data_IF_506964139982
#
_entry.id   IF_506964139982
#
_cell.length_a   1.000
_cell.length_b   1.000
_cell.length_c   1.000
_cell.angle_alpha   90.00
_cell.angle_beta   90.00
_cell.angle_gamma   90.00
#
_symmetry.space_group_name_H-M   'P 1'
#
loop_
_entity.id
_entity.type
_entity.pdbx_description
1 polymer ?
#
# COMPACT_ATOMS: atom_id res chain seq x y z
N UNK A 1 -2.83 -51.44 -9.14
CA UNK A 1 -1.95 -50.50 -7.91
C UNK A 1 -2.51 -48.98 -8.00
N UNK A 2 -3.77 -48.52 -7.63
CA UNK A 2 -4.04 -47.25 -8.07
C UNK A 2 -3.29 -46.13 -6.61
N UNK A 3 -2.61 -45.37 -7.39
CA UNK A 3 -2.41 -44.33 -6.54
C UNK A 3 -3.25 -43.27 -6.41
N UNK A 4 -3.71 -43.58 -5.45
CA UNK A 4 -5.02 -42.31 -4.30
C UNK A 4 -4.20 -41.37 -4.46
N UNK A 5 -4.38 -40.58 -5.47
CA UNK A 5 -4.39 -38.85 -5.41
C UNK A 5 -4.80 -38.00 -4.46
N UNK A 6 -3.24 -37.84 -3.50
CA UNK A 6 -3.64 -36.66 -2.06
C UNK A 6 -4.83 -35.62 -2.60
N UNK A 7 -5.95 -35.72 -2.58
CA UNK A 7 -7.25 -34.41 -2.96
C UNK A 7 -6.93 -33.25 -2.20
N UNK A 8 -6.10 -33.27 -0.96
CA UNK A 8 -6.01 -32.33 -0.05
C UNK A 8 -5.42 -30.81 -0.85
N UNK A 9 -6.14 -29.59 -1.19
CA UNK A 9 -5.72 -28.32 -1.94
C UNK A 9 -4.03 -28.29 -1.00
N UNK A 10 -3.54 -27.78 -2.06
CA UNK A 10 -2.28 -27.56 -1.56
C UNK A 10 -2.06 -26.44 -0.15
N UNK A 11 -1.26 -26.69 0.56
CA UNK A 11 -1.24 -25.54 1.81
C UNK A 11 -0.31 -24.39 1.14
N UNK A 12 -0.95 -23.06 1.47
CA UNK A 12 0.26 -22.06 0.99
C UNK A 12 1.53 -22.04 1.70
N UNK A 13 2.45 -21.77 1.07
CA UNK A 13 3.69 -21.81 1.52
C UNK A 13 3.69 -20.76 3.00
N UNK A 14 4.83 -20.88 3.53
CA UNK A 14 5.00 -19.91 4.90
C UNK A 14 5.13 -18.62 4.36
N UNK A 15 6.60 -18.45 3.48
CA UNK A 15 6.56 -17.27 2.44
C UNK A 15 5.44 -16.57 2.26
N UNK A 16 4.46 -16.99 2.33
CA UNK A 16 3.37 -16.04 1.76
C UNK A 16 2.77 -15.64 2.89
N UNK A 17 2.18 -16.08 3.71
CA UNK A 17 2.25 -16.13 5.20
C UNK A 17 2.97 -14.58 5.75
N UNK A 18 3.78 -14.93 5.99
CA UNK A 18 5.24 -14.10 5.90
C UNK A 18 4.99 -12.88 5.35
N UNK A 19 4.84 -12.74 4.03
CA UNK A 19 4.73 -11.53 2.88
C UNK A 19 3.19 -10.61 2.99
N UNK A 20 2.51 -11.39 3.58
CA UNK A 20 1.28 -10.99 3.86
C UNK A 20 1.38 -10.25 5.40
N UNK A 21 1.74 -10.85 6.41
CA UNK A 21 2.26 -10.27 7.51
C UNK A 21 3.26 -8.72 7.35
N UNK A 22 4.37 -8.82 6.56
CA UNK A 22 4.74 -8.04 6.33
C UNK A 22 4.19 -6.62 5.61
N UNK A 23 3.06 -6.61 4.42
CA UNK A 23 1.96 -6.29 3.99
C UNK A 23 1.40 -5.45 5.11
N UNK A 24 0.66 -6.34 6.00
CA UNK A 24 -0.38 -6.06 6.94
C UNK A 24 0.68 -5.04 7.81
N UNK A 25 1.62 -5.45 8.22
CA UNK A 25 2.67 -4.52 9.55
C UNK A 25 2.54 -2.76 9.02
N UNK A 26 3.51 -3.06 7.73
CA UNK A 26 3.38 -1.45 6.99
C UNK A 26 2.11 -1.13 7.07
N UNK A 27 0.59 -1.68 6.66
CA UNK A 27 -0.50 -0.78 6.36
C UNK A 27 -0.67 -0.34 7.68
N UNK A 28 -0.86 -1.02 8.40
CA UNK A 28 -1.14 -0.49 9.89
C UNK A 28 -0.45 0.49 10.16
N UNK A 29 1.71 0.60 10.06
CA UNK A 29 1.84 1.65 10.56
C UNK A 29 2.01 3.08 9.25
N UNK A 30 1.37 2.66 8.36
CA UNK A 30 1.17 3.93 7.20
C UNK A 30 -0.29 4.43 7.36
N UNK A 31 -1.56 3.76 7.75
CA UNK A 31 -2.83 4.13 7.72
C UNK A 31 -3.11 4.46 8.91
N UNK A 32 -2.13 4.15 10.14
CA UNK A 32 -2.32 5.51 11.76
C UNK A 32 -1.52 6.48 11.25
N UNK A 33 -0.44 6.73 10.51
CA UNK A 33 -0.41 8.77 10.18
C UNK A 33 -1.65 8.90 9.13
N UNK A 34 -1.73 8.26 7.96
CA UNK A 34 -2.32 8.63 7.22
C UNK A 34 -3.67 9.17 7.73
N UNK A 35 -4.69 8.11 8.15
CA UNK A 35 -5.96 8.77 8.87
C UNK A 35 -5.59 9.79 10.15
N UNK A 36 -4.78 10.21 10.53
CA UNK A 36 -4.83 11.22 11.24
C UNK A 36 -3.33 12.95 10.60
N UNK A 37 -2.69 12.45 9.46
CA UNK A 37 -2.29 13.49 8.63
C UNK A 37 -2.56 14.86 7.91
N UNK A 38 -3.88 14.63 7.34
CA UNK A 38 -4.58 15.76 7.42
C UNK A 38 -5.16 16.72 8.30
N UNK A 39 -5.58 16.62 9.41
CA UNK A 39 -5.83 16.90 11.00
C UNK A 39 -4.56 17.59 11.41
N UNK A 40 -3.52 16.95 11.35
CA UNK A 40 -2.49 17.01 12.05
C UNK A 40 -1.36 18.25 10.91
N UNK A 41 -1.86 18.44 9.52
CA UNK A 41 -1.47 19.55 8.71
C UNK A 41 -2.34 20.58 9.39
N UNK A 42 -3.30 20.17 9.22
CA UNK A 42 -4.61 22.11 9.51
C UNK A 42 -4.40 22.27 10.85
N UNK A 43 -4.83 21.25 11.51
CA UNK A 43 -4.76 22.06 12.84
C UNK A 43 -3.52 22.46 14.14
N UNK A 44 -2.27 21.61 13.38
CA UNK A 44 -0.98 21.70 14.43
C UNK A 44 0.12 22.79 13.33
N UNK A 45 -0.31 22.20 12.17
CA UNK A 45 1.47 23.34 11.35
C UNK A 45 0.25 24.61 10.08
N UNK A 46 -1.33 24.31 10.59
CA UNK A 46 -1.63 25.60 10.07
C UNK A 46 -2.29 25.43 8.66
N UNK A 47 -1.57 24.23 7.95
CA UNK A 47 -1.92 24.46 6.64
C UNK A 47 -2.94 24.66 5.97
N UNK A 48 -3.12 25.20 4.23
CA UNK A 48 -4.29 25.30 3.60
C UNK A 48 -5.12 23.83 3.14
N UNK A 49 -5.98 24.00 3.47
CA UNK A 49 -6.42 22.77 2.20
C UNK A 49 -5.90 22.87 0.92
N UNK A 50 -5.76 23.94 0.17
CA UNK A 50 -5.18 23.48 -1.07
C UNK A 50 -3.72 22.91 -0.60
N UNK A 51 -2.64 23.29 0.19
CA UNK A 51 -1.64 22.72 0.48
C UNK A 51 -2.15 21.41 0.75
N UNK A 52 -2.93 20.80 1.55
CA UNK A 52 -2.75 19.43 1.63
C UNK A 52 -3.74 18.78 0.20
N UNK A 53 -4.32 19.24 -0.05
CA UNK A 53 -4.59 18.98 -1.83
C UNK A 53 -3.22 18.61 -2.62
N UNK A 54 -2.21 19.68 -2.46
CA UNK A 54 -0.95 19.37 -3.28
C UNK A 54 -0.02 18.28 -2.84
N UNK A 55 0.10 18.37 -1.70
CA UNK A 55 0.93 17.08 -0.94
C UNK A 55 0.15 15.35 -0.83
N UNK A 56 -1.39 15.29 -0.86
CA UNK A 56 -1.77 14.23 -1.63
C UNK A 56 -1.49 14.28 -3.12
N UNK A 57 -1.65 15.19 -3.53
CA UNK A 57 -2.01 14.89 -5.18
C UNK A 57 -0.19 14.62 -5.65
N UNK A 58 0.96 15.40 -4.89
CA UNK A 58 1.92 15.17 -5.73
C UNK A 58 2.31 13.35 -4.83
N UNK A 59 2.24 13.47 -3.87
CA UNK A 59 2.10 11.85 -2.91
C UNK A 59 1.82 10.50 -3.87
N UNK A 60 0.23 10.66 -4.30
CA UNK A 60 -0.21 9.77 -4.91
C UNK A 60 0.52 9.47 -6.43
N UNK A 61 0.53 10.51 -6.87
CA UNK A 61 1.37 10.34 -8.24
C UNK A 61 2.39 9.94 -8.53
N UNK A 62 3.21 10.24 -7.31
CA UNK A 62 4.74 9.83 -7.25
C UNK A 62 4.73 8.02 -7.18
N UNK A 63 3.85 7.85 -6.51
CA UNK A 63 3.52 6.21 -6.21
C UNK A 63 3.29 4.92 -7.01
N UNK A 64 2.66 5.84 -8.06
CA UNK A 64 2.11 5.40 -9.48
C UNK A 64 2.98 5.41 -10.09
N UNK A 65 4.08 6.47 -10.68
CA UNK A 65 4.99 6.92 -11.28
C UNK A 65 6.00 5.67 -11.19
N UNK A 66 6.64 5.63 -9.92
CA UNK A 66 7.55 4.73 -9.80
C UNK A 66 6.89 3.45 -9.63
N UNK A 67 5.90 3.07 -9.51
CA UNK A 67 5.00 1.43 -9.40
C UNK A 67 5.83 1.11 -11.06
N UNK A 68 5.24 1.56 -11.67
CA UNK A 68 5.67 1.72 -13.11
C UNK A 68 7.25 1.51 -13.44
N UNK A 69 7.82 1.69 -13.26
CA UNK A 69 9.29 2.11 -13.77
C UNK A 69 9.89 1.03 -12.61
N UNK A 70 9.35 0.35 -11.53
CA UNK A 70 9.66 -0.46 -10.20
C UNK A 70 9.70 -1.56 -11.03
N UNK A 71 8.34 -2.05 -11.50
CA UNK A 71 8.11 -3.21 -12.38
C UNK A 71 9.40 -3.52 -13.26
N UNK A 72 9.64 -2.85 -14.12
CA UNK A 72 10.64 -3.09 -15.25
C UNK A 72 11.99 -3.31 -14.52
N UNK A 73 12.52 -2.54 -13.63
CA UNK A 73 13.58 -2.79 -12.73
C UNK A 73 13.94 -3.85 -11.85
N UNK A 74 12.63 -3.94 -11.16
CA UNK A 74 12.23 -5.76 -10.90
C UNK A 74 12.93 -6.64 -11.48
N UNK A 75 12.35 -6.75 -12.86
CA UNK A 75 12.36 -7.72 -14.07
C UNK A 75 13.89 -7.71 -14.35
N UNK A 76 14.41 -6.55 -14.50
CA UNK A 76 15.84 -6.03 -15.04
C UNK A 76 16.96 -6.72 -14.13
N UNK A 77 16.86 -6.48 -12.56
CA UNK A 77 17.45 -6.87 -12.00
C UNK A 77 17.72 -8.56 -11.29
N UNK A 78 16.51 -8.97 -11.12
CA UNK A 78 16.54 -10.14 -10.55
C UNK A 78 16.39 -10.52 -9.59
N UNK A 79 16.35 -9.64 -8.79
CA UNK A 79 17.27 -9.45 -7.33
C UNK A 79 15.68 -8.90 -6.90
N UNK A 80 14.46 -9.53 -6.46
CA UNK A 80 13.38 -9.09 -6.36
C UNK A 80 13.04 -8.70 -4.16
N UNK A 81 13.97 -9.35 -3.57
CA UNK A 81 13.93 -9.41 -2.34
C UNK A 81 14.72 -7.76 -2.18
N UNK A 82 15.68 -8.08 -2.21
CA UNK A 82 16.26 -6.29 -2.25
C UNK A 82 15.68 -5.29 -2.85
N UNK A 83 15.09 -5.34 -3.69
CA UNK A 83 13.98 -3.82 -3.57
C UNK A 83 13.07 -3.88 -3.51
N UNK A 84 12.40 -5.00 -2.66
CA UNK A 84 11.03 -5.11 -1.83
C UNK A 84 11.86 -4.67 -0.58
N UNK A 85 12.87 -4.75 0.18
CA UNK A 85 13.80 -4.56 1.66
C UNK A 85 13.78 -3.37 1.49
N UNK A 86 14.69 -2.55 0.29
CA UNK A 86 14.58 -0.91 -0.04
C UNK A 86 12.97 -0.14 -0.28
N UNK A 87 11.98 -0.50 -0.47
CA UNK A 87 10.98 0.39 -0.51
C UNK A 87 10.61 -0.13 0.58
N UNK A 88 10.22 -1.11 1.46
CA UNK A 88 9.90 -1.23 2.97
C UNK A 88 10.68 -0.41 3.73
N UNK A 89 12.13 -0.44 3.78
CA UNK A 89 13.01 0.53 4.71
C UNK A 89 12.51 1.87 4.49
N UNK A 90 13.04 2.36 3.26
CA UNK A 90 12.18 3.71 3.22
C UNK A 90 10.63 4.15 3.57
N UNK A 91 9.72 3.33 3.36
CA UNK A 91 8.39 3.67 3.96
C UNK A 91 8.50 3.48 5.68
N UNK A 92 9.26 2.88 5.86
CA UNK A 92 9.51 2.59 7.61
C UNK A 92 10.15 3.79 7.59
N UNK A 93 11.29 4.38 7.29
CA UNK A 93 12.17 5.39 7.77
C UNK A 93 11.41 7.08 7.26
N UNK A 94 10.51 6.94 6.77
CA UNK A 94 9.60 7.92 6.85
C UNK A 94 8.91 8.44 7.95
N UNK A 95 8.62 7.51 8.38
CA UNK A 95 7.37 7.35 9.65
C UNK A 95 8.16 8.73 10.84
N UNK A 96 9.30 8.66 11.28
CA UNK A 96 10.09 9.42 12.34
C UNK A 96 10.22 11.18 11.59
N UNK A 97 10.32 11.09 10.33
CA UNK A 97 9.82 12.55 9.52
C UNK A 97 8.87 12.63 9.81
N UNK A 98 7.42 12.51 9.62
CA UNK A 98 6.52 12.73 10.33
C UNK A 98 6.08 13.05 11.49
N UNK A 99 6.49 12.17 12.33
CA UNK A 99 6.45 12.91 13.97
C UNK A 99 7.57 13.84 13.90
N UNK A 100 8.69 14.27 13.61
CA UNK A 100 9.53 15.41 13.60
C UNK A 100 8.88 16.35 12.91
N UNK A 101 7.81 16.37 12.05
CA UNK A 101 7.50 17.54 10.94
C UNK A 101 6.86 18.55 11.62
N UNK A 102 7.76 20.07 11.30
CA UNK A 102 7.28 21.18 12.19
C UNK A 102 6.55 22.17 10.74
N UNK A 103 7.24 21.48 9.53
CA UNK A 103 6.09 22.21 8.16
C UNK A 103 5.91 21.49 7.23
N UNK A 104 4.81 22.43 6.72
CA UNK A 104 4.03 21.40 5.48
C UNK A 104 5.14 20.72 4.55
N UNK A 105 6.43 21.54 4.37
CA UNK A 105 7.37 21.23 3.36
C UNK A 105 8.15 19.84 3.80
N UNK A 106 8.13 19.67 5.13
CA UNK A 106 8.50 18.39 5.78
C UNK A 106 7.79 17.25 5.79
N UNK A 107 6.59 17.84 5.92
CA UNK A 107 5.38 16.69 5.76
C UNK A 107 5.66 16.03 3.86
N UNK A 108 5.50 16.43 3.07
CA UNK A 108 5.43 16.91 1.85
C UNK A 108 6.73 16.07 1.36
N UNK A 109 8.04 16.47 2.37
CA UNK A 109 9.35 15.26 1.60
C UNK A 109 9.00 13.75 2.54
N UNK A 110 8.79 13.94 3.66
CA UNK A 110 8.55 12.40 4.16
C UNK A 110 6.95 11.89 3.39
N UNK A 111 6.61 12.46 3.26
CA UNK A 111 5.03 11.59 2.12
C UNK A 111 5.42 11.25 0.68
N UNK A 112 6.69 12.08 0.14
CA UNK A 112 7.17 11.65 -1.44
C UNK A 112 8.66 10.47 -0.92
N UNK A 113 8.82 10.30 0.36
CA UNK A 113 9.86 9.36 0.28
C UNK A 113 9.05 8.39 0.61
N UNK A 114 7.93 8.29 1.74
CA UNK A 114 6.88 6.91 1.62
C UNK A 114 6.58 6.46 0.40
N UNK A 115 6.22 7.57 -0.39
CA UNK A 115 5.19 7.08 -1.75
C UNK A 115 6.20 6.46 -2.72
N UNK A 116 7.47 7.42 -2.92
CA UNK A 116 8.58 6.21 -3.78
C UNK A 116 8.72 4.88 -2.86
N UNK A 117 8.91 4.26 -1.30
CA UNK A 117 8.90 3.14 -0.99
C UNK A 117 7.83 2.98 -1.12
N UNK A 118 6.64 2.71 -1.42
CA UNK A 118 5.14 1.46 -1.90
C UNK A 118 5.31 2.23 -3.04
N UNK A 119 5.78 2.69 -4.05
CA UNK A 119 6.12 2.42 -5.74
C UNK A 119 7.09 1.45 -6.12
N UNK A 120 7.93 1.41 -5.36
CA UNK A 120 9.60 0.54 -5.62
C UNK A 120 8.78 -1.03 -5.09
N UNK A 121 8.61 -1.10 -3.76
CA UNK A 121 8.24 -2.20 -3.30
C UNK A 121 7.16 -2.93 -3.52
N UNK A 122 5.97 -2.60 -4.28
CA UNK A 122 5.11 -3.02 -4.84
C UNK A 122 5.21 -4.39 -6.06
N UNK A 123 5.89 -3.82 -6.89
CA UNK A 123 6.02 -4.97 -8.24
C UNK A 123 6.73 -6.12 -7.78
N UNK A 124 8.38 -5.84 -7.44
CA UNK A 124 9.17 -7.11 -6.22
C UNK A 124 8.24 -7.90 -5.66
N UNK A 125 7.45 -7.33 -4.66
CA UNK A 125 6.30 -7.72 -3.46
C UNK A 125 5.80 -9.10 -4.12
N UNK A 126 4.95 -8.39 -5.44
CA UNK A 126 4.21 -9.42 -5.92
C UNK A 126 4.65 -10.29 -7.11
N UNK A 127 5.86 -9.82 -7.25
CA UNK A 127 6.60 -10.79 -8.17
C UNK A 127 7.27 -12.08 -7.12
N UNK A 128 7.62 -11.79 -6.32
CA UNK A 128 8.26 -12.96 -4.90
C UNK A 128 6.80 -13.63 -4.76
N UNK A 129 5.32 -13.07 -4.93
CA UNK A 129 4.26 -14.33 -3.88
C UNK A 129 3.91 -15.33 -5.36
N UNK A 130 4.66 -14.36 -6.37
CA UNK A 130 4.27 -15.61 -8.15
C UNK A 130 5.16 -16.27 -7.82
N UNK A 131 6.70 -16.12 -7.61
CA UNK A 131 7.44 -16.98 -7.98
C UNK A 131 7.53 -18.14 -6.23
N UNK A 132 7.36 -17.69 -5.34
CA UNK A 132 7.32 -18.65 -4.08
C UNK A 132 5.75 -19.73 -4.31
N UNK A 133 4.76 -19.18 -4.99
CA UNK A 133 3.49 -19.58 -5.13
C UNK A 133 3.18 -20.81 -6.35
N UNK A 134 3.08 -22.04 -6.08
CA UNK A 134 2.49 -23.11 -7.21
C UNK A 134 1.88 -22.62 -7.86
N UNK A 135 1.53 -22.45 -9.16
CA UNK A 135 0.66 -22.07 -10.36
C UNK A 135 -0.89 -22.06 -10.03
N UNK A 136 -1.25 -23.37 -9.22
CA UNK A 136 -2.60 -23.60 -9.05
C UNK A 136 -3.05 -23.11 -8.22
N UNK A 137 -2.25 -22.49 -6.80
CA UNK A 137 -3.01 -21.89 -5.86
C UNK A 137 -2.69 -20.43 -5.60
N UNK A 138 -1.80 -19.69 -6.57
CA UNK A 138 -1.15 -18.21 -7.04
C UNK A 138 -2.51 -17.75 -6.53
N UNK A 139 -3.81 -17.61 -7.29
CA UNK A 139 -5.24 -16.74 -6.59
C UNK A 139 -5.19 -16.81 -4.98
N UNK A 140 -5.16 -17.68 -4.41
CA UNK A 140 -5.28 -17.97 -3.09
C UNK A 140 -4.16 -17.31 -2.03
N UNK A 141 -2.86 -16.91 -2.85
CA UNK A 141 -1.88 -16.10 -2.19
C UNK A 141 -1.97 -14.84 -2.52
N UNK A 142 -2.61 -14.45 -3.39
CA UNK A 142 -3.09 -13.05 -3.33
C UNK A 142 -4.04 -12.10 -2.90
N UNK A 143 -4.79 -13.40 -2.46
CA UNK A 143 -6.02 -13.19 -1.74
C UNK A 143 -5.64 -13.21 -0.20
N UNK A 144 -5.22 -13.87 0.14
CA UNK A 144 -4.39 -14.03 1.49
C UNK A 144 -3.81 -12.74 1.67
N UNK A 145 -2.86 -12.42 0.88
CA UNK A 145 -2.00 -10.66 1.13
C UNK A 145 -3.22 -9.62 0.81
N UNK A 146 -4.20 -9.65 0.01
CA UNK A 146 -5.28 -8.61 -0.06
C UNK A 146 -5.78 -8.49 1.22
N UNK A 147 -6.44 -9.59 1.81
CA UNK A 147 -7.08 -9.94 2.94
C UNK A 147 -5.98 -9.16 4.28
N UNK A 148 -5.17 -9.47 4.30
CA UNK A 148 -3.62 -9.04 5.29
C UNK A 148 -3.48 -7.24 5.29
N UNK A 149 -3.32 -6.88 4.29
CA UNK A 149 -3.58 -5.68 3.54
C UNK A 149 -4.72 -5.16 3.84
N UNK A 150 -6.25 -5.40 3.93
CA UNK A 150 -7.32 -4.57 4.20
C UNK A 150 -7.41 -4.48 5.69
N UNK A 151 -6.88 -5.58 7.03
CA UNK A 151 -7.04 -5.89 8.00
C UNK A 151 -6.09 -5.02 8.42
N UNK A 152 -4.79 -4.87 7.85
CA UNK A 152 -4.20 -3.21 7.96
C UNK A 152 -4.85 -2.25 8.00
N UNK A 153 -5.10 -1.91 7.07
CA UNK A 153 -5.94 -0.46 6.89
C UNK A 153 -7.15 -0.54 7.56
N UNK A 154 -7.71 -1.05 7.93
CA UNK A 154 -8.49 -1.42 9.16
C UNK A 154 -8.12 -1.32 10.61
N UNK A 155 -7.17 -1.61 10.95
CA UNK A 155 -6.46 -1.80 12.28
C UNK A 155 -5.59 -0.39 12.42
N UNK A 156 -5.04 0.48 11.25
CA UNK A 156 -4.06 1.13 11.43
C UNK A 156 -5.17 2.93 11.93
N UNK A 157 -6.04 2.75 11.41
CA UNK A 157 -7.17 4.05 11.51
C UNK A 157 -7.52 3.69 13.51
N UNK A 158 -8.10 2.46 13.66
CA UNK A 158 -8.71 1.70 14.44
C UNK A 158 -7.19 2.32 15.61
N UNK A 159 -6.44 1.81 15.66
CA UNK A 159 -5.28 1.92 16.95
C UNK A 159 -4.74 3.38 16.59
N UNK A 160 -4.99 4.30 15.88
CA UNK A 160 -4.86 5.69 15.71
C UNK A 160 -5.89 6.20 16.58
N UNK A 161 -6.90 6.10 16.10
CA UNK A 161 -8.25 6.67 17.19
C UNK A 161 -8.10 6.53 19.14
N UNK A 162 -7.54 5.09 19.28
CA UNK A 162 -7.50 4.25 20.62
C UNK A 162 -6.41 5.46 21.52
N UNK A 163 -4.79 5.57 20.35
CA UNK A 163 -3.97 6.29 21.01
C UNK A 163 -4.04 7.71 20.93
N UNK A 164 -4.77 8.40 20.51
CA UNK A 164 -5.13 9.61 20.54
C UNK A 164 -6.63 9.96 21.58
N UNK A 165 -7.23 9.18 22.02
CA UNK A 165 -7.96 9.26 23.10
C UNK A 165 -7.16 8.93 24.23
N UNK A 166 -6.42 7.79 24.56
CA UNK A 166 -5.47 7.43 25.22
C UNK A 166 -4.33 8.87 25.63
N UNK A 167 -3.86 9.30 24.75
CA UNK A 167 -2.98 10.20 24.95
C UNK A 167 -3.10 12.00 24.60
N UNK A 168 -4.74 12.21 24.75
CA UNK A 168 -5.43 13.43 24.51
C UNK A 168 -5.10 14.23 22.86
N UNK A 169 -5.51 13.48 22.33
CA UNK A 169 -5.11 13.41 21.02
C UNK A 169 -3.39 14.54 20.71
N UNK A 170 -2.26 13.51 21.21
CA UNK A 170 -1.31 13.98 20.93
C UNK A 170 -1.20 13.03 19.78
N UNK A 171 -0.98 13.90 18.29
CA UNK A 171 -0.47 13.32 16.72
C UNK A 171 0.94 12.60 16.81
N UNK A 172 1.75 13.58 17.44
CA UNK A 172 3.09 13.03 16.90
C UNK A 172 3.72 11.89 18.20
N UNK A 173 3.24 11.70 19.17
CA UNK A 173 3.10 10.49 19.70
C UNK A 173 2.59 9.24 19.25
N UNK A 174 1.36 9.25 18.37
CA UNK A 174 0.77 8.44 17.72
C UNK A 174 1.32 8.10 16.38
N UNK A 175 2.72 8.99 15.65
CA UNK A 175 3.53 8.65 14.50
C UNK A 175 4.86 8.22 15.21
N UNK A 176 4.83 8.50 16.36
CA UNK A 176 6.35 7.20 16.92
C UNK A 176 5.91 6.05 17.48
N UNK A 177 5.06 6.03 17.61
CA UNK A 177 3.95 4.22 17.61
C UNK A 177 4.02 3.65 16.50
N UNK A 178 3.49 4.40 15.30
CA UNK A 178 3.72 4.00 13.95
C UNK A 178 4.70 3.22 13.77
N UNK A 179 6.09 3.85 13.81
CA UNK A 179 7.33 3.40 13.25
C UNK A 179 7.64 1.79 13.54
N UNK A 180 6.92 1.35 15.29
CA UNK A 180 7.13 0.13 15.04
C UNK A 180 6.62 -0.83 14.54
N UNK A 181 5.58 -0.87 13.90
CA UNK A 181 4.97 -1.88 13.04
C UNK A 181 5.78 -1.92 11.56
N UNK A 182 6.31 -0.34 10.84
CA UNK A 182 7.00 0.07 9.83
C UNK A 182 8.89 -0.92 10.12
N UNK A 183 8.65 -0.69 10.77
CA UNK A 183 10.72 -1.55 10.82
C UNK A 183 9.98 -2.64 11.26
N UNK A 184 9.09 -3.51 12.43
CA UNK A 184 8.75 -4.88 12.43
C UNK A 184 8.52 -5.50 11.14
N UNK A 185 7.86 -4.91 10.43
CA UNK A 185 8.27 -4.92 8.74
C UNK A 185 9.27 -5.39 8.00
N UNK A 186 9.92 -4.74 7.65
CA UNK A 186 11.21 -4.92 7.42
C UNK A 186 12.47 -5.79 7.96
N UNK A 187 11.95 -5.84 9.51
CA UNK A 187 12.68 -7.07 9.45
C UNK A 187 12.53 -8.25 9.38
N UNK A 188 11.09 -8.67 9.50
CA UNK A 188 10.41 -9.63 9.05
C UNK A 188 10.47 -10.34 7.82
N UNK A 189 10.58 -9.24 6.69
CA UNK A 189 10.67 -9.76 5.63
C UNK A 189 12.22 -9.80 5.40
N UNK A 190 13.16 -9.24 6.14
CA UNK A 190 14.16 -9.41 5.64
C UNK A 190 15.02 -10.92 6.04
N UNK A 191 14.54 -11.07 7.91
CA UNK A 191 14.87 -12.47 8.05
C UNK A 191 13.63 -13.56 8.04
N UNK A 192 12.35 -13.30 6.98
CA UNK A 192 11.57 -14.30 7.13
C UNK A 192 11.45 -14.92 5.57
N UNK A 193 11.85 -14.15 4.50
CA UNK A 193 11.92 -14.58 2.86
C UNK A 193 13.55 -14.58 2.67
N UNK A 194 13.97 -15.58 2.02
CA UNK A 194 14.80 -16.20 1.37
C UNK A 194 14.49 -15.37 -0.29
N UNK A 195 15.61 -15.10 -1.17
CA UNK A 195 15.87 -14.70 -2.40
C UNK A 195 15.38 -16.05 -2.84
N UNK A 196 14.33 -16.05 -4.05
CA UNK A 196 14.63 -17.64 -5.06
C UNK A 196 15.37 -17.97 -5.73
N UNK A 197 16.12 -19.31 -5.63
CA UNK A 197 17.30 -19.58 -6.36
C UNK A 197 16.86 -19.39 -8.28
N UNK A 198 16.72 -18.20 -8.94
CA UNK A 198 16.37 -18.77 -10.50
C UNK A 198 17.66 -19.05 -11.16
N UNK A 199 17.69 -20.15 -10.78
CA UNK A 199 18.37 -21.26 -11.44
C UNK A 199 17.68 -20.80 -12.98
N UNK A 200 17.02 -20.34 -13.53
CA UNK A 200 17.02 -20.05 -15.26
C UNK A 200 16.70 -18.76 -15.12
N UNK A 201 17.82 -18.05 -16.02
CA UNK A 201 17.86 -16.78 -16.18
C UNK A 201 16.79 -16.16 -16.40
N UNK A 202 16.91 -15.14 -15.66
CA UNK A 202 15.48 -14.09 -15.36
C UNK A 202 15.66 -13.80 -17.16
N UNK A 203 14.47 -14.25 -18.04
CA UNK A 203 14.28 -13.33 -19.31
C UNK A 203 14.74 -11.97 -19.28
N UNK A 204 15.92 -11.43 -19.62
CA UNK A 204 15.90 -9.54 -19.28
C UNK A 204 14.53 -9.46 -20.05
N UNK A 205 13.82 -8.67 -19.17
CA UNK A 205 13.11 -8.17 -19.91
C UNK A 205 13.01 -6.67 -20.46
N UNK A 206 12.55 -6.71 -21.58
CA UNK A 206 12.84 -5.65 -22.28
C UNK A 206 12.14 -4.26 -21.74
N UNK A 207 13.24 -3.38 -21.84
CA UNK A 207 12.65 -2.47 -21.13
C UNK A 207 11.17 -1.64 -22.23
N UNK A 208 10.45 -0.93 -21.19
CA UNK A 208 9.10 -0.60 -22.30
C UNK A 208 9.95 -0.20 -23.70
N UNK A 209 9.25 -1.10 -24.32
CA UNK A 209 9.72 -0.50 -25.86
C UNK A 209 8.09 0.58 -26.32
N UNK A 210 8.93 1.18 -26.92
CA UNK A 210 7.79 2.43 -27.51
C UNK A 210 7.33 1.91 -28.64
N UNK A 211 8.15 0.93 -29.72
CA UNK A 211 7.20 0.42 -30.38
C UNK A 211 5.86 -0.95 -30.18
N UNK A 212 6.33 -1.34 -29.16
CA UNK A 212 4.76 -2.10 -28.58
C UNK A 212 4.09 -0.98 -27.81
N UNK A 213 4.01 -0.25 -27.35
CA UNK A 213 3.28 1.25 -27.11
C UNK A 213 2.52 1.41 -28.00
N UNK A 214 3.10 1.58 -29.34
CA UNK A 214 2.19 2.24 -30.82
C UNK A 214 1.33 1.00 -30.94
N UNK A 215 2.07 -0.37 -31.19
CA UNK A 215 0.63 -1.24 -31.33
C UNK A 215 -0.47 -1.77 -30.78
N UNK A 216 -0.55 -1.17 -29.43
CA UNK A 216 -2.04 -1.22 -29.05
C UNK A 216 -2.78 -0.67 -29.62
N UNK A 217 -3.88 -1.30 -30.00
CA UNK A 217 -4.89 -0.48 -30.84
C UNK A 217 -5.77 0.26 -30.25
N UNK A 218 -6.34 0.99 -30.59
CA UNK A 218 -7.19 2.14 -30.39
C UNK A 218 -8.22 1.99 -29.28
N UNK A 219 -8.76 0.60 -29.39
CA UNK A 219 -9.46 0.19 -27.95
C UNK A 219 -9.06 0.69 -26.43
N UNK A 220 -7.77 0.22 -26.50
CA UNK A 220 -7.14 -0.10 -25.40
C UNK A 220 -7.02 1.99 -24.55
N UNK A 221 -6.18 2.33 -25.84
CA UNK A 221 -6.38 3.90 -25.11
C UNK A 221 -7.57 4.23 -25.10
N UNK A 222 -8.64 4.15 -25.23
CA UNK A 222 -10.01 4.32 -25.28
C UNK A 222 -10.46 4.17 -23.80
N UNK A 223 -10.13 2.81 -23.44
CA UNK A 223 -10.27 2.29 -21.75
C UNK A 223 -8.88 3.17 -20.89
N UNK A 224 -7.87 3.30 -21.69
CA UNK A 224 -6.91 4.28 -20.27
C UNK A 224 -7.63 5.39 -20.54
N UNK A 225 -8.54 6.39 -21.75
CA UNK A 225 -8.99 7.60 -21.73
C UNK A 225 -10.03 7.41 -20.46
N UNK A 226 -11.03 6.93 -20.65
CA UNK A 226 -12.02 6.61 -20.00
C UNK A 226 -11.45 6.48 -17.87
N UNK A 227 -10.65 5.36 -17.99
CA UNK A 227 -10.14 5.32 -16.66
C UNK A 227 -9.44 6.66 -16.58
N UNK A 228 -8.59 7.46 -17.18
CA UNK A 228 -7.70 8.82 -16.44
C UNK A 228 -8.34 9.87 -16.33
N UNK A 229 -10.43 9.97 -16.89
CA UNK A 229 -11.16 10.70 -16.58
C UNK A 229 -11.45 10.34 -15.46
N UNK A 230 -12.15 8.91 -15.26
CA UNK A 230 -12.72 8.53 -13.88
C UNK A 230 -11.66 7.98 -12.28
N UNK A 231 -10.45 8.35 -12.94
CA UNK A 231 -9.52 8.89 -11.91
C UNK A 231 -8.99 10.19 -11.37
N UNK A 232 -9.58 11.07 -12.21
CA UNK A 232 -9.47 12.79 -12.11
C UNK A 232 -10.46 12.79 -11.55
N UNK A 233 -12.06 12.32 -11.61
CA UNK A 233 -12.89 12.59 -10.95
C UNK A 233 -12.86 12.40 -9.00
N UNK A 234 -11.86 11.31 -8.60
CA UNK A 234 -11.36 10.59 -7.29
C UNK A 234 -10.87 11.83 -6.52
N UNK A 235 -11.78 12.38 -5.80
CA UNK A 235 -10.73 13.04 -4.82
C UNK A 235 -9.98 11.96 -3.53
N UNK A 236 -9.32 13.08 -3.04
CA UNK A 236 -8.44 12.54 -1.93
C UNK A 236 -9.28 11.95 -1.11
N UNK A 237 -9.13 11.23 0.21
CA UNK A 237 -9.57 10.86 1.18
C UNK A 237 -9.21 11.36 2.11
N UNK A 238 -8.26 12.09 2.33
CA UNK A 238 -8.07 13.15 3.45
C UNK A 238 -9.13 14.09 3.08
N UNK A 239 -9.42 14.72 2.33
CA UNK A 239 -10.80 15.77 2.13
C UNK A 239 -12.14 15.14 3.09
N UNK A 240 -12.26 13.56 3.35
CA UNK A 240 -13.36 13.41 4.28
C UNK A 240 -13.36 13.48 5.56
N UNK A 241 -11.75 13.39 5.88
CA UNK A 241 -10.99 13.25 7.23
C UNK A 241 -11.73 14.85 7.78
N UNK A 242 -11.07 15.34 6.51
CA UNK A 242 -11.39 17.27 7.20
C UNK A 242 -12.42 17.51 6.93
N UNK A 243 -13.28 17.16 6.27
CA UNK A 243 -15.21 17.33 6.04
C UNK A 243 -15.50 16.79 7.47
N UNK A 244 -15.26 15.60 7.57
CA UNK A 244 -15.83 15.16 9.06
C UNK A 244 -15.63 15.53 10.82
N UNK A 245 -14.23 16.48 10.74
CA UNK A 245 -13.98 17.41 11.64
C UNK A 245 -14.56 18.81 11.35
N UNK A 246 -14.90 18.90 9.94
CA UNK A 246 -15.91 20.46 10.01
C UNK A 246 -16.52 20.03 10.40
N UNK A 247 -17.46 19.16 10.81
CA UNK A 247 -18.91 18.32 10.52
C UNK A 247 -19.30 18.24 12.21
N UNK A 248 -17.78 18.86 13.27
CA UNK A 248 -17.56 18.64 14.33
C UNK A 248 -17.63 17.45 15.11
N UNK A 249 -17.28 16.35 14.50
CA UNK A 249 -16.35 14.92 15.03
C UNK A 249 -15.07 15.50 15.74
N UNK A 250 -14.86 14.67 17.08
CA UNK A 250 -13.75 14.95 17.45
C UNK A 250 -12.57 14.24 17.13
N UNK A 251 -11.54 15.29 16.86
CA UNK A 251 -10.77 14.65 16.72
C UNK A 251 -10.11 13.16 16.86
N UNK A 252 -10.20 12.69 17.85
CA UNK A 252 -9.54 11.39 18.27
C UNK A 252 -10.70 10.43 17.00
N UNK A 253 -11.95 11.13 16.99
CA UNK A 253 -12.67 9.83 16.30
C UNK A 253 -12.71 10.38 15.14
N UNK A 254 -11.92 11.51 14.50
CA UNK A 254 -12.58 11.44 12.98
C UNK A 254 -11.52 9.84 12.30
N UNK A 255 -10.39 9.58 12.70
CA UNK A 255 -9.97 8.43 11.54
C UNK A 255 -11.16 7.33 11.88
N UNK A 256 -12.11 7.03 12.22
CA UNK A 256 -13.20 6.26 12.22
C UNK A 256 -14.07 6.65 11.17
N UNK A 257 -14.10 7.63 10.44
CA UNK A 257 -14.70 7.41 9.03
C UNK A 257 -13.73 7.06 7.72
N UNK A 258 -12.07 6.40 8.22
CA UNK A 258 -11.48 5.71 6.96
C UNK A 258 -11.93 4.06 7.63
N UNK A 259 -11.86 3.83 8.92
CA UNK A 259 -12.47 2.27 9.42
C UNK A 259 -13.91 2.42 8.36
N UNK A 260 -15.03 2.93 8.37
CA UNK A 260 -16.15 2.69 8.20
C UNK A 260 -16.32 2.53 6.51
N UNK A 261 -15.50 3.79 5.73
CA UNK A 261 -14.90 3.37 4.24
C UNK A 261 -14.08 1.98 3.74
N UNK A 262 -13.10 1.82 4.77
CA UNK A 262 -12.85 0.38 4.33
C UNK A 262 -13.85 -0.77 5.22
N UNK A 263 -14.31 -0.87 5.50
CA UNK A 263 -15.63 -1.45 6.07
C UNK A 263 -16.34 -1.76 5.02
N UNK A 264 -17.31 -0.90 4.33
CA UNK A 264 -17.87 -0.43 3.14
C UNK A 264 -17.34 -1.11 2.25
N UNK A 265 -15.85 -0.42 1.87
CA UNK A 265 -15.62 -1.35 0.71
C UNK A 265 -15.18 -2.78 0.49
N UNK A 266 -14.58 -2.88 2.07
CA UNK A 266 -14.45 -4.98 1.77
C UNK A 266 -15.48 -5.53 1.88
N UNK A 267 -17.14 -5.18 2.31
CA UNK A 267 -18.30 -5.55 2.00
C UNK A 267 -19.05 -5.63 0.62
N UNK A 268 -18.75 -4.35 -0.43
CA UNK A 268 -18.94 -4.31 -1.27
C UNK A 268 -18.12 -4.94 -2.71
N UNK A 269 -17.01 -5.45 -1.83
CA UNK A 269 -15.82 -5.88 -2.97
C UNK A 269 -16.48 -6.95 -3.40
N UNK A 270 -16.95 -8.08 -2.50
CA UNK A 270 -17.50 -9.63 -2.14
C UNK A 270 -19.08 -9.37 -3.76
N UNK A 271 -19.84 -8.76 -3.30
CA UNK A 271 -20.55 -9.02 -4.06
C UNK A 271 -20.58 -8.60 -5.85
N UNK A 272 -19.03 -7.61 -6.31
CA UNK A 272 -18.69 -7.24 -7.27
C UNK A 272 -17.97 -7.94 -8.08
N UNK A 273 -16.93 -9.00 -7.54
CA UNK A 273 -16.25 -9.98 -7.79
C UNK A 273 -16.89 -11.05 -7.95
N UNK A 274 -17.88 -11.22 -7.65
CA UNK A 274 -18.62 -12.26 -8.05
C UNK A 274 -19.29 -12.08 -9.65
N UNK A 275 -19.30 -10.73 -9.47
CA UNK A 275 -20.14 -10.43 -10.79
C UNK A 275 -19.09 -10.20 -11.96
N UNK A 276 -17.94 -10.06 -11.61
CA UNK A 276 -16.67 -10.72 -12.68
C UNK A 276 -16.41 -11.62 -13.17
N UNK A 277 -16.63 -13.02 -11.95
CA UNK A 277 -15.95 -14.39 -12.55
C UNK A 277 -17.65 -14.73 -13.49
N UNK A 278 -18.48 -13.94 -13.91
CA UNK A 278 -19.90 -14.52 -14.83
C UNK A 278 -19.67 -13.74 -15.66
N UNK A 279 -18.49 -12.93 -16.46
CA UNK A 279 -18.28 -12.22 -17.75
C UNK A 279 -17.26 -13.27 -18.17
#
# INVERSE_FOLDING_TARGET
MSTATDTRPPRLPTAIWILGLVSLLMDVSSEMIHSLLPMFMVGSLGASMVTVGIVEGVAESTALIVKVFSGALSDYVGKRKGLAVLGYAMGALSKPLFALASSSGLVLGARFIDRIGKGIRGAPRDALIAELTPPAIRGAAFGLRQSLDTVGAFMGPLLAVVLMLAWNDNFRAVFWVAVLPGLAAVALLMVGIQEPDTAGGAKKGQPIDRHRLVQLGAAYWQVVAIGAVLALARFSEAFLVLRAQQGGIAVALVPLVMVAMNLVYSLSAYPFEIGRAHV
#
